data_IF_915087748621
#
_entry.id   IF_915087748621
#
_cell.length_a   1.000
_cell.length_b   1.000
_cell.length_c   1.000
_cell.angle_alpha   90.00
_cell.angle_beta   90.00
_cell.angle_gamma   90.00
#
_symmetry.space_group_name_H-M   'P 1'
#
loop_
_entity.id
_entity.type
_entity.pdbx_description
1 polymer ?
#
# COMPACT_ATOMS: atom_id res chain seq x y z
N UNK A 1 -2.86 9.07 -7.25
CA UNK A 1 -3.82 9.49 -7.11
C UNK A 1 -4.82 8.33 -7.05
N UNK A 2 -6.17 8.03 -5.75
CA UNK A 2 -7.21 7.57 -5.12
C UNK A 2 -8.03 7.46 -6.77
N UNK A 3 -7.90 6.19 -7.42
CA UNK A 3 -8.93 5.40 -7.59
C UNK A 3 -10.70 5.43 -6.88
N UNK A 4 -11.71 6.24 -8.01
CA UNK A 4 -12.89 6.11 -7.84
C UNK A 4 -13.78 6.94 -8.88
N UNK A 5 -14.80 7.05 -8.31
CA UNK A 5 -15.46 7.27 -9.39
C UNK A 5 -15.46 8.40 -10.17
N UNK A 6 -15.41 8.73 -11.35
CA UNK A 6 -15.16 9.81 -12.18
C UNK A 6 -13.76 10.26 -12.22
N UNK A 7 -12.82 9.57 -11.40
CA UNK A 7 -11.17 9.71 -11.63
C UNK A 7 -10.30 9.47 -12.70
N UNK A 8 -10.70 8.55 -13.65
CA UNK A 8 -10.50 8.30 -14.57
C UNK A 8 -9.92 9.01 -15.86
N UNK A 9 -10.54 10.05 -16.20
CA UNK A 9 -10.08 10.98 -17.14
C UNK A 9 -8.87 11.98 -16.22
N UNK A 10 -8.45 12.31 -14.94
CA UNK A 10 -7.85 12.95 -14.31
C UNK A 10 -6.20 11.64 -14.11
N UNK A 11 -6.57 10.27 -14.12
CA UNK A 11 -5.34 9.35 -13.92
C UNK A 11 -5.09 9.32 -15.61
N UNK A 12 -5.82 9.06 -16.34
CA UNK A 12 -5.43 9.24 -17.93
C UNK A 12 -4.56 10.54 -18.10
N UNK A 13 -4.94 11.48 -17.80
CA UNK A 13 -3.80 12.47 -18.02
C UNK A 13 -2.64 13.09 -16.93
N UNK A 14 -2.81 12.55 -16.07
CA UNK A 14 -1.67 12.60 -15.52
C UNK A 14 -0.65 11.15 -16.20
N UNK A 15 -0.44 9.87 -16.09
CA UNK A 15 -0.25 9.37 -17.01
C UNK A 15 0.48 9.71 -18.17
N UNK A 16 -0.37 10.42 -19.40
CA UNK A 16 0.04 11.23 -20.27
C UNK A 16 1.02 12.19 -20.28
N UNK A 17 0.81 13.04 -19.18
CA UNK A 17 1.59 14.06 -19.07
C UNK A 17 2.82 13.44 -18.77
N UNK A 18 2.96 12.22 -17.73
CA UNK A 18 4.19 11.45 -17.09
C UNK A 18 4.93 10.90 -17.96
N UNK A 19 4.70 10.20 -19.32
CA UNK A 19 4.83 10.03 -20.58
C UNK A 19 5.61 10.55 -20.77
N UNK A 20 5.55 11.62 -20.94
CA UNK A 20 6.14 12.57 -22.05
C UNK A 20 7.42 13.60 -21.45
N UNK A 21 7.19 13.96 -20.09
CA UNK A 21 8.06 14.47 -19.09
C UNK A 21 8.79 13.70 -17.98
N UNK A 22 8.32 12.49 -17.94
CA UNK A 22 9.08 11.46 -17.13
C UNK A 22 8.25 11.82 -15.82
N UNK A 23 8.45 11.14 -14.83
CA UNK A 23 7.84 11.00 -13.30
C UNK A 23 7.19 10.22 -12.73
N UNK A 24 6.46 9.80 -11.83
CA UNK A 24 6.05 8.92 -10.88
C UNK A 24 4.09 8.88 -10.53
N UNK A 25 3.66 8.29 -11.36
CA UNK A 25 2.33 7.92 -11.73
C UNK A 25 1.71 6.49 -10.42
N UNK A 26 0.57 7.18 -9.17
CA UNK A 26 0.89 5.95 -8.36
C UNK A 26 -0.77 6.20 -8.24
N UNK A 27 -1.36 4.81 -8.52
CA UNK A 27 -2.55 4.99 -9.39
C UNK A 27 -3.03 4.10 -7.66
N UNK A 28 -3.54 4.24 -6.52
CA UNK A 28 -4.18 3.53 -5.36
C UNK A 28 -5.75 3.25 -5.71
N UNK A 29 -5.98 2.08 -5.02
CA UNK A 29 -7.47 1.66 -4.46
C UNK A 29 -7.90 0.92 -6.06
N UNK A 30 -7.15 -0.05 -7.22
CA UNK A 30 -7.87 0.33 -8.79
C UNK A 30 -9.16 -0.97 -8.41
N UNK A 31 -9.07 -1.65 -7.28
CA UNK A 31 -9.91 -2.97 -7.31
C UNK A 31 -11.50 -1.50 -7.26
N UNK A 32 -11.55 -0.39 -6.83
CA UNK A 32 -12.44 0.59 -6.66
C UNK A 32 -13.02 1.11 -7.86
N UNK A 33 -12.40 0.86 -9.48
CA UNK A 33 -12.84 1.49 -10.42
C UNK A 33 -12.78 0.28 -11.29
N UNK A 34 -13.93 -0.51 -11.45
CA UNK A 34 -13.83 -1.76 -12.48
C UNK A 34 -13.98 -1.13 -13.70
N UNK A 35 -15.12 -0.57 -13.84
CA UNK A 35 -15.63 0.32 -15.48
C UNK A 35 -14.39 0.72 -15.95
N UNK A 36 -13.38 1.23 -15.17
CA UNK A 36 -12.01 1.98 -15.99
C UNK A 36 -11.04 1.07 -16.29
N UNK A 37 -11.26 -0.18 -15.60
CA UNK A 37 -10.11 -0.98 -15.69
C UNK A 37 -9.56 -1.21 -17.24
N UNK A 38 -10.98 -1.65 -17.86
CA UNK A 38 -10.17 -2.06 -19.52
C UNK A 38 -10.01 -0.26 -20.03
N UNK A 39 -10.25 0.74 -19.77
CA UNK A 39 -9.31 1.44 -20.08
C UNK A 39 -8.29 2.03 -20.04
N UNK A 40 -8.08 1.52 -18.71
CA UNK A 40 -6.97 1.59 -18.30
C UNK A 40 -5.39 0.77 -18.77
N UNK A 41 -6.21 -0.76 -19.31
CA UNK A 41 -5.13 -1.29 -20.24
C UNK A 41 -5.19 -1.01 -21.61
N UNK A 42 -6.14 -0.41 -22.09
CA UNK A 42 -5.86 0.14 -23.25
C UNK A 42 -4.70 1.56 -23.15
N UNK A 43 -4.64 2.36 -22.39
CA UNK A 43 -3.42 3.39 -21.84
C UNK A 43 -2.13 2.46 -21.78
N UNK A 44 -2.36 1.68 -21.27
CA UNK A 44 -0.67 0.66 -20.91
C UNK A 44 -0.48 -0.04 -21.99
N UNK A 45 -1.28 -0.63 -22.93
CA UNK A 45 -0.64 -1.03 -24.40
C UNK A 45 0.06 -0.15 -25.28
N UNK A 46 -0.16 1.39 -24.81
CA UNK A 46 0.06 2.44 -25.42
C UNK A 46 1.24 2.73 -25.49
N UNK A 47 1.86 2.14 -24.19
CA UNK A 47 3.30 2.73 -23.48
C UNK A 47 3.75 1.51 -24.22
N UNK A 48 5.12 2.66 -24.78
CA UNK A 48 5.79 2.03 -25.70
C UNK A 48 7.51 2.24 -25.23
N UNK A 49 8.22 1.43 -24.24
CA UNK A 49 9.59 1.50 -23.49
C UNK A 49 10.62 2.24 -24.17
N UNK A 50 10.11 2.12 -25.96
CA UNK A 50 11.48 2.72 -26.00
C UNK A 50 11.18 4.50 -26.64
N UNK A 51 10.28 4.82 -26.31
CA UNK A 51 9.46 6.47 -26.60
C UNK A 51 9.12 7.05 -25.41
N UNK A 52 9.15 6.42 -24.15
CA UNK A 52 8.78 6.57 -22.87
C UNK A 52 10.19 7.38 -22.10
N UNK A 53 9.76 8.21 -21.55
CA UNK A 53 11.25 9.14 -20.68
C UNK A 53 11.84 8.10 -19.79
N UNK A 54 12.66 7.98 -19.37
CA UNK A 54 13.16 7.32 -18.73
C UNK A 54 13.24 6.91 -17.32
N UNK A 55 12.66 8.25 -16.46
CA UNK A 55 12.27 8.61 -15.44
C UNK A 55 10.71 7.85 -15.19
N UNK A 56 9.44 7.81 -16.22
CA UNK A 56 8.23 7.43 -15.94
C UNK A 56 8.38 6.44 -15.25
N UNK A 57 7.41 6.15 -14.44
CA UNK A 57 7.63 4.84 -13.63
C UNK A 57 5.59 4.94 -13.41
N UNK A 58 4.98 3.74 -13.59
CA UNK A 58 3.60 3.54 -13.20
C UNK A 58 3.65 2.92 -12.12
N UNK A 59 3.20 3.15 -10.79
CA UNK A 59 3.08 2.11 -9.82
C UNK A 59 1.22 1.99 -9.71
N UNK A 60 0.69 1.02 -9.05
CA UNK A 60 -0.55 0.55 -8.92
C UNK A 60 -0.72 -0.07 -7.45
N UNK A 61 -1.83 0.31 -6.84
CA UNK A 61 -2.00 -0.55 -5.45
C UNK A 61 -3.62 -1.41 -5.59
N UNK A 62 -3.76 -2.36 -5.25
CA UNK A 62 -4.68 -2.84 -5.54
C UNK A 62 -4.93 -4.19 -4.59
N UNK A 63 -6.37 -4.61 -4.45
CA UNK A 63 -6.22 -5.85 -3.89
C UNK A 63 -7.19 -6.22 -4.82
N UNK A 64 -6.76 -7.97 -4.89
CA UNK A 64 -6.85 -8.67 -5.55
C UNK A 64 -8.66 -8.27 -6.06
N UNK A 65 -8.33 -8.44 -7.33
CA UNK A 65 -9.91 -8.14 -8.04
C UNK A 65 -9.82 -8.90 -9.43
N UNK A 66 -10.83 -9.47 -9.87
CA UNK A 66 -11.06 -9.97 -11.11
C UNK A 66 -11.49 -9.05 -12.16
N UNK A 67 -11.83 -7.86 -11.67
CA UNK A 67 -12.36 -6.75 -12.82
C UNK A 67 -10.63 -6.60 -12.87
N UNK A 68 -9.37 -6.61 -12.39
CA UNK A 68 -7.84 -6.50 -12.87
C UNK A 68 -7.81 -6.48 -14.18
N UNK A 69 -6.96 -5.70 -15.10
CA UNK A 69 -6.78 -5.68 -16.48
C UNK A 69 -5.40 -7.04 -16.12
N UNK A 70 -5.73 -8.43 -17.36
CA UNK A 70 -4.86 -9.60 -17.18
C UNK A 70 -3.21 -9.18 -17.82
N UNK A 71 -3.80 -8.43 -18.75
CA UNK A 71 -2.61 -7.77 -19.70
C UNK A 71 -1.59 -6.95 -18.93
N UNK A 72 -1.91 -5.80 -17.51
CA UNK A 72 -0.96 -5.79 -16.63
C UNK A 72 -0.56 -6.47 -15.85
N UNK A 73 -1.32 -7.46 -15.07
CA UNK A 73 -0.92 -8.02 -14.51
C UNK A 73 0.41 -9.31 -14.92
N UNK A 74 0.11 -9.71 -16.23
CA UNK A 74 1.43 -10.74 -16.41
C UNK A 74 2.68 -9.62 -17.20
N UNK A 75 2.56 -8.54 -17.09
CA UNK A 75 3.51 -7.68 -17.74
C UNK A 75 4.19 -6.62 -16.93
N UNK A 76 3.66 -6.91 -15.36
CA UNK A 76 3.87 -6.04 -14.32
C UNK A 76 5.02 -6.58 -13.03
N UNK A 77 6.05 -5.99 -12.77
CA UNK A 77 6.22 -6.43 -11.21
C UNK A 77 5.27 -6.31 -10.20
N UNK A 78 5.22 -7.72 -9.82
CA UNK A 78 4.46 -7.52 -8.49
C UNK A 78 4.95 -7.70 -7.39
N UNK A 79 4.03 -7.41 -6.35
CA UNK A 79 4.78 -7.19 -4.94
C UNK A 79 3.69 -7.43 -3.58
N UNK A 80 3.44 -8.38 -3.08
CA UNK A 80 2.21 -8.92 -2.39
C UNK A 80 2.86 -8.03 -0.81
N UNK A 81 1.92 -7.80 0.01
CA UNK A 81 2.56 -7.03 1.18
C UNK A 81 1.34 -7.68 2.36
N UNK A 82 1.84 -8.67 2.91
CA UNK A 82 1.10 -9.31 3.49
C UNK A 82 1.38 -8.76 5.39
N UNK A 83 0.39 -9.04 6.23
CA UNK A 83 0.79 -8.63 7.28
C UNK A 83 1.71 -9.28 8.50
N UNK A 84 2.47 -9.46 9.05
CA UNK A 84 3.68 -9.61 9.52
C UNK A 84 2.97 -11.06 10.25
N UNK A 85 3.73 -12.77 10.42
CA UNK A 85 2.73 -13.44 11.01
C UNK A 85 3.76 -13.53 12.12
N UNK A 86 2.81 -14.30 13.44
CA UNK A 86 3.37 -14.22 14.48
C UNK A 86 3.07 -13.13 15.76
N UNK A 87 3.22 -13.66 16.47
CA UNK A 87 2.93 -12.52 18.21
C UNK A 87 4.32 -11.79 18.14
N UNK A 88 5.58 -12.06 18.21
CA UNK A 88 6.89 -11.55 17.66
C UNK A 88 7.15 -10.78 16.67
N UNK A 89 6.81 -10.64 15.58
CA UNK A 89 6.75 -9.72 14.50
C UNK A 89 5.59 -9.10 14.24
N UNK A 90 4.60 -9.16 15.01
CA UNK A 90 3.48 -8.03 14.96
C UNK A 90 4.22 -6.74 16.16
N UNK A 91 4.60 -7.55 17.22
CA UNK A 91 5.21 -6.61 18.58
C UNK A 91 6.83 -5.66 17.71
N UNK A 92 7.48 -6.77 17.11
CA UNK A 92 8.77 -5.64 16.56
C UNK A 92 7.76 -4.73 15.43
N UNK A 93 7.10 -5.00 14.74
CA UNK A 93 5.82 -3.74 13.90
C UNK A 93 5.63 -2.81 14.56
N UNK A 94 4.68 -2.86 15.77
CA UNK A 94 4.11 -2.21 16.59
C UNK A 94 5.04 -1.45 17.47
N UNK A 95 6.40 -1.47 18.02
CA UNK A 95 7.56 -0.99 18.38
C UNK A 95 8.48 -0.24 17.91
N UNK A 96 8.22 -0.75 15.88
CA UNK A 96 8.56 0.83 15.04
C UNK A 96 8.15 1.37 14.62
N UNK A 97 6.62 1.44 15.20
CA UNK A 97 6.19 2.54 14.40
C UNK A 97 6.10 4.19 15.46
N UNK A 98 5.95 4.84 14.80
CA UNK A 98 6.08 6.49 15.43
C UNK A 98 4.37 6.12 16.16
N UNK A 99 4.57 6.89 17.21
CA UNK A 99 5.92 7.39 17.98
C UNK A 99 6.57 6.86 18.86
N UNK A 100 6.35 5.23 18.89
CA UNK A 100 7.30 4.50 20.14
C UNK A 100 8.12 4.43 19.55
N UNK A 101 8.79 4.21 18.06
CA UNK A 101 10.22 4.20 17.89
C UNK A 101 11.42 5.70 18.02
N UNK A 102 10.07 6.75 17.99
CA UNK A 102 11.25 7.89 18.48
C UNK A 102 11.24 8.14 20.38
N UNK A 103 12.52 8.20 19.98
CA UNK A 103 13.30 7.89 21.36
C UNK A 103 13.14 8.75 22.53
N UNK A 104 12.86 10.40 22.09
CA UNK A 104 12.11 11.52 22.68
C UNK A 104 10.95 11.40 22.99
N UNK A 105 9.87 10.59 22.20
CA UNK A 105 8.60 10.59 22.81
C UNK A 105 8.80 8.99 23.66
N UNK A 106 9.23 8.59 23.57
CA UNK A 106 9.60 6.62 24.42
C UNK A 106 9.97 7.23 25.85
N UNK A 107 10.94 8.32 26.02
CA UNK A 107 11.41 8.98 27.17
C UNK A 107 10.72 10.20 27.59
N UNK A 108 9.85 10.23 27.12
CA UNK A 108 8.80 11.58 27.55
C UNK A 108 8.18 11.42 28.93
N UNK A 109 7.61 10.13 29.07
CA UNK A 109 6.89 10.12 30.35
C UNK A 109 7.63 10.51 31.79
N UNK A 110 6.91 11.29 32.87
CA UNK A 110 7.47 11.50 34.32
C UNK A 110 7.36 9.81 34.81
N UNK A 111 6.95 9.19 34.50
CA UNK A 111 6.65 7.55 34.87
C UNK A 111 6.63 6.26 34.15
N UNK A 112 8.40 6.49 33.31
CA UNK A 112 9.00 5.56 32.91
C UNK A 112 8.80 4.32 32.66
N UNK A 113 9.23 3.70 34.29
CA UNK A 113 8.53 2.36 34.47
C UNK A 113 7.39 1.95 34.19
N UNK A 114 6.18 2.24 34.71
CA UNK A 114 4.76 2.53 34.32
C UNK A 114 4.13 2.58 33.11
N UNK A 115 5.00 3.74 32.41
CA UNK A 115 4.73 3.64 31.04
C UNK A 115 5.16 2.85 29.73
N UNK A 116 6.41 2.45 29.97
CA UNK A 116 6.98 1.22 29.37
C UNK A 116 5.93 -0.31 29.56
N UNK A 117 6.25 -0.50 30.74
CA UNK A 117 5.31 -1.75 31.19
C UNK A 117 3.73 -1.66 30.72
N UNK A 118 3.09 -0.50 30.58
CA UNK A 118 2.12 -0.26 29.52
C UNK A 118 1.58 -0.43 28.60
N UNK A 119 2.58 0.25 28.12
CA UNK A 119 2.84 0.02 26.42
C UNK A 119 3.22 -1.20 25.70
N UNK A 120 4.33 -1.78 26.35
CA UNK A 120 4.35 -3.32 26.30
C UNK A 120 3.62 -4.46 25.91
N UNK A 121 2.22 -3.98 27.47
CA UNK A 121 1.42 -4.59 27.71
C UNK A 121 0.60 -4.45 26.71
N UNK A 122 0.38 -3.22 25.80
CA UNK A 122 -1.09 -2.94 24.75
C UNK A 122 -0.11 -3.52 23.95
N UNK A 123 0.89 -3.59 23.10
CA UNK A 123 1.57 -4.46 22.08
C UNK A 123 1.50 -5.59 21.67
N UNK A 124 1.67 -5.78 22.99
CA UNK A 124 1.45 -7.13 23.15
C UNK A 124 0.00 -8.24 22.70
N UNK A 125 -1.10 -6.96 23.42
CA UNK A 125 -2.56 -7.39 23.55
C UNK A 125 -3.23 -7.54 21.67
N UNK A 126 -2.68 -5.92 21.39
CA UNK A 126 -2.38 -6.11 19.99
C UNK A 126 -1.86 -6.63 19.12
N UNK A 127 -0.98 -7.32 19.34
CA UNK A 127 -0.30 -8.40 18.40
C UNK A 127 -1.04 -9.72 18.64
N UNK A 128 -1.93 -10.15 19.75
CA UNK A 128 -2.54 -11.03 20.04
C UNK A 128 -3.47 -10.95 19.56
N UNK A 129 -4.52 -10.17 19.15
CA UNK A 129 -5.63 -9.50 18.62
C UNK A 129 -5.38 -10.08 17.26
N UNK A 130 -4.37 -9.87 16.83
CA UNK A 130 -4.01 -9.59 15.17
C UNK A 130 -3.85 -11.50 14.97
N UNK A 131 -2.72 -12.20 15.80
CA UNK A 131 -3.03 -13.64 15.55
C UNK A 131 -4.36 -14.39 15.81
N UNK A 132 -5.00 -13.51 16.75
CA UNK A 132 -6.49 -14.38 16.67
C UNK A 132 -7.33 -14.71 15.94
N UNK A 133 -7.22 -13.45 15.08
CA UNK A 133 -8.04 -13.42 13.67
C UNK A 133 -7.55 -14.40 12.65
N UNK A 134 -6.68 -14.49 12.65
CA UNK A 134 -6.07 -15.96 11.89
C UNK A 134 -7.14 -17.25 11.99
N UNK A 135 -7.41 -17.50 12.91
CA UNK A 135 -7.98 -18.55 13.64
C UNK A 135 -9.58 -18.84 13.17
N UNK A 136 -10.26 -17.56 12.37
CA UNK A 136 -11.80 -18.29 11.76
C UNK A 136 -12.77 -17.85 13.12
N UNK A 137 -14.03 -17.76 12.75
CA UNK A 137 -14.89 -18.06 14.12
C UNK A 137 -14.80 -19.35 14.77
N UNK A 138 -14.92 -19.71 16.18
CA UNK A 138 -15.06 -21.11 16.54
C UNK A 138 -16.04 -21.31 17.14
#
# INVERSE_FOLDING_TARGET
>A
ISMGQGQGPKAAAMIEDALGVGGWVLLQNCHLAPSWMPSLEKIYERIKPETVEANFRLWMTSMPSAAFPVTILQNSVKMVTEPPAGIRANMTRALALDPISNPEWFESSSKPAVFKKLLFGLCFIHAFVLERRRFGPI
#
